data_IF_561349467934
#
_entry.id   IF_561349467934
#
_cell.length_a   1.000
_cell.length_b   1.000
_cell.length_c   1.000
_cell.angle_alpha   90.00
_cell.angle_beta   90.00
_cell.angle_gamma   90.00
#
_symmetry.space_group_name_H-M   'P 1'
#
loop_
_entity.id
_entity.type
_entity.pdbx_description
1 polymer ?
#
# COMPACT_ATOMS: atom_id res chain seq x y z
N UNK A 1 -9.08 2.83 -15.76
CA UNK A 1 -9.04 3.92 -14.40
C UNK A 1 -8.58 2.17 -13.01
N UNK A 2 -8.09 2.63 -12.82
CA UNK A 2 -7.52 1.66 -11.48
C UNK A 2 -8.48 1.78 -10.03
N UNK A 3 -9.22 0.92 -9.85
CA UNK A 3 -10.05 0.78 -9.10
C UNK A 3 -9.03 0.52 -7.53
N UNK A 4 -8.56 1.47 -6.95
CA UNK A 4 -7.96 1.23 -5.47
C UNK A 4 -9.16 0.02 -4.37
N UNK A 5 -9.12 -1.26 -4.45
CA UNK A 5 -9.55 -1.45 -3.26
C UNK A 5 -8.77 -1.47 -2.04
N UNK A 6 -8.74 -0.19 -1.87
CA UNK A 6 -8.48 -0.24 0.10
C UNK A 6 -9.30 -0.49 0.77
N UNK A 7 -9.05 -1.90 1.91
CA UNK A 7 -10.22 -2.48 2.66
C UNK A 7 -9.15 -2.05 4.19
N UNK A 8 -9.42 -0.94 4.47
CA UNK A 8 -9.07 -0.61 6.23
C UNK A 8 -9.07 -1.87 7.06
N UNK A 9 -10.27 -2.53 6.85
CA UNK A 9 -10.84 -3.56 7.86
C UNK A 9 -9.46 -4.88 7.84
N UNK A 10 -9.12 -4.98 6.81
CA UNK A 10 -7.98 -6.33 5.95
C UNK A 10 -6.37 -5.80 6.95
N UNK A 11 -6.78 -4.74 7.71
CA UNK A 11 -4.94 -3.50 7.84
C UNK A 11 -4.20 -4.71 8.85
N UNK A 12 -4.79 -5.17 9.97
CA UNK A 12 -4.09 -5.65 10.70
C UNK A 12 -4.00 -7.78 10.10
N UNK A 13 -4.49 -8.16 9.46
CA UNK A 13 -3.90 -9.47 8.69
C UNK A 13 -3.21 -9.09 8.12
N UNK A 14 -2.75 -8.04 7.01
CA UNK A 14 -1.92 -7.27 5.97
C UNK A 14 -0.40 -7.25 6.88
N UNK A 15 -0.59 -6.35 8.31
CA UNK A 15 0.61 -6.25 8.85
C UNK A 15 1.08 -7.65 9.65
N UNK A 16 0.08 -8.95 10.43
CA UNK A 16 0.70 -9.59 10.45
C UNK A 16 1.75 -10.48 9.49
N UNK A 17 0.76 -10.23 8.31
CA UNK A 17 1.63 -11.26 7.54
C UNK A 17 2.86 -10.45 7.19
N UNK A 18 3.39 -9.46 6.68
CA UNK A 18 4.25 -8.68 7.30
C UNK A 18 5.27 -9.01 8.24
N UNK A 19 5.05 -9.33 8.88
CA UNK A 19 5.77 -9.59 10.67
C UNK A 19 6.23 -11.32 10.27
N UNK A 20 5.14 -11.69 10.20
CA UNK A 20 5.38 -13.10 9.68
C UNK A 20 6.70 -13.16 8.53
N UNK A 21 6.54 -12.42 7.36
CA UNK A 21 7.28 -12.83 6.67
C UNK A 21 8.57 -12.20 6.98
N UNK A 22 8.75 -11.53 8.07
CA UNK A 22 10.00 -10.53 7.96
C UNK A 22 10.76 -11.55 8.84
N UNK A 23 10.18 -11.92 10.00
CA UNK A 23 10.71 -13.15 10.97
C UNK A 23 11.39 -13.64 9.99
N UNK A 24 10.30 -14.72 9.33
CA UNK A 24 11.04 -15.48 8.62
C UNK A 24 12.39 -15.24 7.86
N UNK A 25 12.35 -14.06 7.33
CA UNK A 25 14.00 -13.50 5.99
C UNK A 25 14.80 -13.47 7.34
N UNK A 26 14.82 -13.13 8.42
CA UNK A 26 16.00 -12.87 9.34
C UNK A 26 16.36 -14.17 10.60
N UNK A 27 15.21 -15.16 10.54
CA UNK A 27 15.79 -16.31 11.41
C UNK A 27 17.14 -16.87 10.97
N UNK A 28 17.77 -17.01 9.94
CA UNK A 28 19.37 -17.02 9.77
C UNK A 28 20.03 -16.36 10.68
N UNK A 29 20.08 -15.23 11.14
CA UNK A 29 20.86 -14.09 11.41
C UNK A 29 20.88 -13.60 13.17
N UNK A 30 19.68 -14.57 13.67
CA UNK A 30 19.62 -14.84 15.37
C UNK A 30 19.06 -12.96 15.71
N UNK A 31 18.52 -12.42 15.01
CA UNK A 31 18.00 -11.19 15.25
C UNK A 31 17.09 -11.29 16.95
N UNK A 32 17.22 -9.87 17.46
CA UNK A 32 15.74 -10.07 18.54
C UNK A 32 14.37 -9.73 17.57
N UNK A 33 13.72 -9.73 18.78
CA UNK A 33 11.93 -9.95 18.34
C UNK A 33 12.07 -8.58 17.47
N UNK A 34 10.93 -8.43 16.69
CA UNK A 34 10.69 -7.30 15.55
C UNK A 34 10.23 -6.41 16.42
N UNK A 35 10.67 -5.39 16.53
CA UNK A 35 9.76 -4.10 17.02
C UNK A 35 8.42 -3.54 15.59
N UNK A 36 7.65 -3.44 16.10
CA UNK A 36 6.12 -2.63 15.14
C UNK A 36 5.59 -1.44 15.33
N UNK A 37 5.84 -0.56 14.57
CA UNK A 37 5.38 0.36 14.39
C UNK A 37 4.12 0.45 13.42
N UNK A 38 2.93 0.66 13.85
CA UNK A 38 1.56 0.63 12.82
C UNK A 38 1.60 2.37 11.99
N UNK A 39 0.94 2.20 11.14
CA UNK A 39 0.47 3.76 11.06
C UNK A 39 -0.57 3.85 11.04
N UNK A 40 -1.52 4.46 10.73
CA UNK A 40 -2.49 4.76 10.90
C UNK A 40 -3.47 4.12 9.43
N UNK A 41 -3.90 3.32 9.51
CA UNK A 41 -4.74 2.67 8.74
C UNK A 41 -5.73 3.26 7.03
N UNK A 42 -5.91 5.03 7.55
CA UNK A 42 -5.98 5.80 6.32
C UNK A 42 -5.74 7.12 6.13
N UNK A 43 -5.34 7.63 5.10
CA UNK A 43 -4.93 9.21 5.39
C UNK A 43 -3.43 8.92 5.63
N UNK A 44 -2.61 8.07 5.79
CA UNK A 44 -1.21 8.27 6.25
C UNK A 44 -0.20 8.81 5.05
N UNK A 45 -0.42 8.93 3.88
CA UNK A 45 0.19 9.60 2.78
C UNK A 45 0.60 11.42 3.21
N UNK A 46 1.62 11.78 2.67
CA UNK A 46 1.78 13.13 3.23
C UNK A 46 1.74 13.58 1.84
N UNK A 47 1.96 12.90 0.56
CA UNK A 47 2.07 13.59 -0.58
C UNK A 47 1.72 12.04 -1.77
N UNK A 48 0.99 12.61 -2.49
CA UNK A 48 0.21 11.53 -3.52
C UNK A 48 0.12 12.88 -5.41
N UNK A 49 0.77 11.48 -6.13
CA UNK A 49 1.41 12.19 -7.89
C UNK A 49 0.37 11.14 -8.57
N UNK A 50 -0.17 12.24 -9.12
CA UNK A 50 -1.11 11.33 -10.19
C UNK A 50 -1.10 11.83 -11.59
N UNK A 51 -1.57 11.33 -12.80
CA UNK A 51 -1.34 11.67 -13.73
C UNK A 51 -2.67 12.50 -14.19
N UNK A 52 -3.08 13.32 -15.16
CA UNK A 52 -4.11 14.22 -15.62
C UNK A 52 -4.44 13.80 -16.75
N UNK A 53 -5.85 13.47 -17.03
CA UNK A 53 -6.38 12.58 -18.20
C UNK A 53 -7.70 13.75 -18.87
N UNK A 54 -7.28 13.79 -19.93
CA UNK A 54 -8.52 15.03 -20.32
C UNK A 54 -9.35 13.83 -21.37
N UNK A 55 -10.69 14.47 -20.91
CA UNK A 55 -12.16 14.24 -21.67
C UNK A 55 -13.00 15.17 -22.03
N UNK A 56 -12.27 15.20 -23.46
CA UNK A 56 -12.97 16.67 -24.00
C UNK A 56 -12.45 17.74 -23.40
N UNK A 57 -13.45 18.70 -22.93
CA UNK A 57 -13.20 19.68 -21.93
C UNK A 57 -12.82 19.61 -20.40
N UNK A 58 -13.38 18.81 -19.75
CA UNK A 58 -12.90 18.13 -18.75
C UNK A 58 -11.57 17.23 -18.21
N UNK A 59 -11.14 17.40 -16.97
CA UNK A 59 -9.95 16.87 -16.51
C UNK A 59 -10.08 15.87 -15.35
N UNK A 60 -9.22 15.08 -15.17
CA UNK A 60 -9.47 14.09 -13.68
C UNK A 60 -8.07 13.97 -13.86
N UNK A 61 -7.59 13.58 -12.49
CA UNK A 61 -6.66 12.38 -12.07
C UNK A 61 -6.75 11.19 -11.62
N UNK A 62 -5.84 10.85 -12.78
CA UNK A 62 -6.02 9.10 -12.60
C UNK A 62 -4.84 8.38 -11.96
N UNK A 63 -4.82 7.21 -11.66
CA UNK A 63 -3.75 6.46 -11.57
C UNK A 63 -3.90 4.92 -12.13
N UNK A 64 -2.49 4.56 -12.54
CA UNK A 64 -2.59 3.29 -13.13
C UNK A 64 -3.03 1.70 -12.44
N UNK A 65 -3.35 0.58 -13.02
CA UNK A 65 -3.62 -0.49 -12.59
C UNK A 65 -2.07 -0.95 -12.77
N UNK A 66 -1.58 -1.75 -11.67
CA UNK A 66 -0.31 -2.13 -11.37
C UNK A 66 0.33 -3.28 -12.05
N UNK A 67 -0.50 -3.63 -12.62
CA UNK A 67 -0.23 -5.59 -13.72
C UNK A 67 -0.68 -5.06 -15.18
N UNK A 68 -1.75 -4.63 -15.23
CA UNK A 68 -1.97 -3.96 -16.80
C UNK A 68 -1.51 -2.94 -17.31
N UNK A 69 -1.09 -1.74 -16.23
CA UNK A 69 -0.52 -0.42 -16.83
C UNK A 69 -1.81 0.30 -17.23
N UNK A 70 -2.58 0.21 -17.31
CA UNK A 70 -4.13 0.64 -17.48
C UNK A 70 -4.56 1.94 -16.93
#
# INVERSE_FOLDING_TARGET
MATLDVNPQRYQEQLAEKVERLTDMFAPYNVPELEVFESPEQHYRMRAEFRVWHEGEDLYYIMFNQETRE
#
